data_IF_758382828640
#
_entry.id   IF_758382828640
#
_cell.length_a   1.000
_cell.length_b   1.000
_cell.length_c   1.000
_cell.angle_alpha   90.00
_cell.angle_beta   90.00
_cell.angle_gamma   90.00
#
_symmetry.space_group_name_H-M   'P 1'
#
loop_
_entity.id
_entity.type
_entity.pdbx_description
1 polymer ?
#
# COMPACT_ATOMS: atom_id res chain seq x y z
N UNK A 1 -26.17 5.82 24.95
CA UNK A 1 -25.05 5.35 25.08
C UNK A 1 -24.02 4.64 23.66
N UNK A 2 -25.47 4.04 22.75
CA UNK A 2 -25.16 3.19 21.58
C UNK A 2 -24.80 4.24 20.29
N UNK A 3 -25.05 5.90 20.42
CA UNK A 3 -25.11 6.87 19.55
C UNK A 3 -23.25 7.21 19.61
N UNK A 4 -22.96 7.75 21.17
CA UNK A 4 -21.96 7.94 21.39
C UNK A 4 -20.84 6.94 20.54
N UNK A 5 -20.78 5.72 20.75
CA UNK A 5 -20.12 4.65 20.34
C UNK A 5 -19.55 4.72 18.86
N UNK A 6 -20.95 4.52 18.28
CA UNK A 6 -21.37 4.56 16.95
C UNK A 6 -20.69 5.90 15.90
N UNK A 7 -20.58 6.75 16.18
CA UNK A 7 -19.93 7.86 16.11
C UNK A 7 -18.24 8.40 16.43
N UNK A 8 -17.88 7.21 17.46
CA UNK A 8 -16.33 7.51 17.72
C UNK A 8 -16.05 6.36 17.08
N UNK A 9 -16.92 5.13 16.61
CA UNK A 9 -16.15 4.41 15.52
C UNK A 9 -15.94 4.68 14.07
N UNK A 10 -17.19 5.35 13.33
CA UNK A 10 -17.18 5.96 12.30
C UNK A 10 -15.85 7.34 12.24
N UNK A 11 -15.80 7.92 13.31
CA UNK A 11 -14.60 8.97 13.12
C UNK A 11 -13.11 8.38 13.25
N UNK A 12 -13.00 7.06 14.21
CA UNK A 12 -12.02 6.54 14.17
C UNK A 12 -11.20 5.82 12.61
N UNK A 13 -12.42 5.28 11.93
CA UNK A 13 -12.37 4.62 10.79
C UNK A 13 -12.05 5.89 9.49
N UNK A 14 -12.80 6.91 9.65
CA UNK A 14 -12.62 7.88 9.10
C UNK A 14 -10.75 8.49 8.95
N UNK A 15 -10.41 8.15 9.86
CA UNK A 15 -8.74 8.68 10.30
C UNK A 15 -8.32 7.76 10.10
N UNK A 16 -8.37 6.56 9.80
CA UNK A 16 -7.23 5.19 9.44
C UNK A 16 -6.59 5.86 8.23
N UNK A 17 -5.19 5.97 8.28
CA UNK A 17 -4.09 5.83 7.36
C UNK A 17 -4.73 4.83 6.66
N UNK A 18 -4.69 5.52 4.75
CA UNK A 18 -5.44 4.98 3.74
C UNK A 18 -4.04 4.52 2.74
N UNK A 19 -3.09 3.57 2.85
CA UNK A 19 -2.06 3.45 1.53
C UNK A 19 -2.26 2.36 0.51
N UNK A 20 -1.44 3.39 -0.48
CA UNK A 20 -1.31 2.02 -1.37
C UNK A 20 -0.36 1.74 -1.49
N UNK A 21 0.64 0.20 -1.68
CA UNK A 21 1.22 -0.77 -1.55
C UNK A 21 1.91 -1.26 -3.23
N UNK A 22 3.53 -1.15 -3.71
CA UNK A 22 3.42 -1.14 -5.02
C UNK A 22 4.03 -2.95 -4.36
N UNK A 23 4.07 -3.63 -5.66
CA UNK A 23 4.89 -4.99 -5.63
C UNK A 23 5.91 -5.27 -5.47
N UNK A 24 7.07 -3.87 -5.43
CA UNK A 24 8.32 -4.34 -4.60
C UNK A 24 8.11 -4.31 -3.42
N UNK A 25 7.64 -3.58 -2.45
CA UNK A 25 7.60 -3.48 -1.01
C UNK A 25 6.63 -4.94 -0.60
N UNK A 26 6.15 -5.07 -1.56
CA UNK A 26 4.80 -6.98 -0.85
C UNK A 26 6.47 -8.07 -1.13
N UNK A 27 7.01 -7.76 -2.21
CA UNK A 27 8.14 -8.69 -2.62
C UNK A 27 9.15 -8.73 -1.21
N UNK A 28 9.39 -7.76 -0.75
CA UNK A 28 10.94 -7.47 0.54
C UNK A 28 10.00 -7.74 1.76
N UNK A 29 8.23 -7.84 2.08
CA UNK A 29 7.55 -7.78 3.12
C UNK A 29 7.48 -9.91 3.05
N UNK A 30 7.34 -10.52 2.15
CA UNK A 30 6.87 -11.33 2.41
C UNK A 30 8.46 -12.28 2.35
N UNK A 31 9.84 -11.76 1.64
CA UNK A 31 11.06 -12.77 1.30
C UNK A 31 11.44 -12.17 2.69
N UNK A 32 11.45 -11.73 3.67
CA UNK A 32 11.92 -10.74 4.57
C UNK A 32 12.48 -11.94 5.58
N UNK A 33 13.70 -12.19 5.70
CA UNK A 33 14.03 -13.03 6.77
C UNK A 33 14.06 -12.52 8.31
N UNK A 34 13.76 -11.42 8.26
CA UNK A 34 13.47 -10.61 9.80
C UNK A 34 12.35 -9.54 9.81
N UNK A 35 12.03 -10.01 10.97
CA UNK A 35 10.88 -9.24 11.89
C UNK A 35 11.14 -8.02 12.00
N UNK A 36 12.32 -7.36 11.51
CA UNK A 36 12.64 -5.67 11.33
C UNK A 36 12.65 -5.38 10.17
N UNK A 37 11.79 -5.69 9.39
CA UNK A 37 11.39 -5.50 7.70
C UNK A 37 10.70 -3.73 8.04
N UNK A 38 10.58 -3.03 7.29
CA UNK A 38 9.67 -2.35 7.48
C UNK A 38 8.39 -2.77 6.21
N UNK A 39 9.04 -3.06 5.35
CA UNK A 39 7.31 -3.63 4.60
C UNK A 39 6.65 -4.87 5.28
N UNK A 40 7.33 -5.71 6.05
CA UNK A 40 6.85 -6.71 7.19
C UNK A 40 6.04 -5.77 7.68
N UNK A 41 6.42 -4.61 8.50
CA UNK A 41 6.01 -3.65 9.72
C UNK A 41 4.65 -3.14 8.75
N UNK A 42 4.34 -2.93 7.97
CA UNK A 42 3.25 -2.33 6.83
C UNK A 42 2.49 -3.34 6.95
N UNK A 43 2.66 -4.39 6.29
CA UNK A 43 1.68 -5.70 6.25
C UNK A 43 1.31 -5.91 7.23
N UNK A 44 1.94 -6.12 8.66
CA UNK A 44 1.88 -6.26 10.41
C UNK A 44 0.55 -5.41 10.74
N UNK A 45 0.85 -3.82 10.39
CA UNK A 45 0.05 -2.87 10.89
C UNK A 45 -1.03 -2.88 10.16
N UNK A 46 -1.34 -3.38 8.95
CA UNK A 46 -2.56 -3.44 8.46
C UNK A 46 -3.66 -4.77 8.68
N UNK A 47 -3.06 -5.85 8.89
CA UNK A 47 -3.69 -7.10 9.47
C UNK A 47 -4.28 -6.62 10.97
N UNK A 48 -3.53 -5.64 11.57
CA UNK A 48 -4.23 -5.16 13.17
C UNK A 48 -4.78 -4.37 12.96
N UNK A 49 -5.36 -3.92 11.66
CA UNK A 49 -6.11 -2.75 11.00
C UNK A 49 -5.81 -1.52 11.79
N UNK A 50 -4.54 -0.71 11.94
CA UNK A 50 -4.21 0.32 12.22
C UNK A 50 -4.26 1.09 11.31
N UNK A 51 -3.77 0.89 10.12
CA UNK A 51 -3.63 1.13 8.88
C UNK A 51 -4.44 0.43 7.60
N UNK A 52 -4.50 0.91 6.49
CA UNK A 52 -5.64 -0.17 5.47
C UNK A 52 -4.29 0.27 4.23
N UNK A 53 -4.07 -0.95 3.61
CA UNK A 53 -2.97 -0.85 2.77
C UNK A 53 -3.72 -1.82 1.60
N UNK A 54 -4.14 -0.97 0.55
CA UNK A 54 -4.85 -1.45 -0.53
C UNK A 54 -3.44 -1.88 -1.61
N UNK A 55 -3.57 -2.26 -2.53
CA UNK A 55 -3.08 -3.19 -3.89
C UNK A 55 -4.21 -3.47 -5.02
N UNK A 56 -3.81 -3.37 -6.41
CA UNK A 56 -4.24 -3.42 -7.40
C UNK A 56 -4.00 -5.35 -7.69
N UNK A 57 -4.52 -5.38 -8.53
CA UNK A 57 -4.67 -7.21 -9.59
C UNK A 57 -3.14 -6.82 -9.90
N UNK A 58 -2.54 -6.09 -10.26
CA UNK A 58 -1.57 -5.54 -10.94
C UNK A 58 -0.80 -5.75 -10.48
N UNK A 59 -0.53 -5.40 -8.95
CA UNK A 59 0.83 -5.42 -8.13
C UNK A 59 0.58 -6.89 -7.59
N UNK A 60 -0.45 -7.76 -7.37
CA UNK A 60 -0.50 -8.89 -7.12
C UNK A 60 0.63 -9.94 -7.84
N UNK A 61 -0.36 -9.45 -9.45
CA UNK A 61 0.53 -10.22 -10.61
C UNK A 61 1.70 -10.37 -10.29
N UNK A 62 2.53 -8.81 -10.37
CA UNK A 62 3.86 -8.90 -10.25
C UNK A 62 4.95 -9.22 -9.43
N UNK A 63 4.00 -9.28 -8.30
CA UNK A 63 4.87 -9.34 -7.26
C UNK A 63 4.36 -11.22 -6.82
N UNK A 64 3.65 -11.61 -7.56
CA UNK A 64 3.74 -13.65 -7.47
C UNK A 64 4.61 -13.90 -8.68
N UNK A 65 4.81 -13.24 -9.89
CA UNK A 65 5.70 -13.29 -10.56
C UNK A 65 7.38 -13.42 -10.26
N UNK A 66 7.77 -12.42 -9.67
CA UNK A 66 9.12 -11.79 -8.95
C UNK A 66 9.63 -13.08 -7.87
N UNK A 67 8.42 -13.68 -7.07
CA UNK A 67 8.69 -14.33 -5.91
C UNK A 67 8.89 -16.06 -6.67
N UNK A 68 8.17 -16.02 -7.95
CA UNK A 68 8.60 -17.50 -8.74
C UNK A 68 9.44 -17.26 -9.09
N UNK A 69 9.88 -16.80 -9.63
CA UNK A 69 11.20 -16.51 -10.13
C UNK A 69 12.43 -16.32 -9.44
N UNK A 70 12.49 -15.71 -8.31
CA UNK A 70 13.67 -15.75 -7.40
C UNK A 70 13.26 -16.83 -5.68
N UNK A 71 12.00 -16.79 -5.13
CA UNK A 71 12.31 -17.65 -4.38
C UNK A 71 11.13 -18.29 -3.94
N UNK A 72 10.64 -19.08 -4.99
CA UNK A 72 9.18 -19.55 -4.99
C UNK A 72 8.50 -20.61 -3.50
N UNK A 73 9.51 -20.61 -2.85
CA UNK A 73 9.06 -20.88 -1.60
C UNK A 73 8.44 -20.24 -0.72
N UNK A 74 8.74 -18.81 -1.26
CA UNK A 74 7.84 -17.86 -0.28
C UNK A 74 6.68 -17.86 -0.87
N UNK A 75 6.00 -18.51 -1.76
CA UNK A 75 4.47 -17.81 -2.66
C UNK A 75 3.76 -18.15 -1.74
N UNK A 76 3.43 -19.21 -0.83
CA UNK A 76 2.54 -19.59 0.54
C UNK A 76 2.12 -18.50 1.90
N UNK A 77 3.34 -18.23 1.85
CA UNK A 77 3.46 -16.95 2.89
C UNK A 77 2.92 -15.72 1.96
N UNK A 78 3.32 -15.77 1.01
CA UNK A 78 2.51 -14.06 -0.12
C UNK A 78 1.49 -13.87 -0.42
N UNK A 79 1.02 -15.72 0.00
CA UNK A 79 -1.00 -15.49 -0.36
C UNK A 79 -1.59 -15.69 0.50
N UNK A 80 -0.44 -15.78 1.78
CA UNK A 80 -1.49 -15.94 3.49
C UNK A 80 -0.95 -14.28 3.47
N UNK A 81 -0.37 -13.58 3.38
CA UNK A 81 0.05 -12.22 3.40
C UNK A 81 -1.04 -11.46 3.07
N UNK A 82 -1.55 -11.87 1.60
CA UNK A 82 -2.69 -10.80 0.86
C UNK A 82 -3.26 -11.23 1.57
N UNK A 83 -4.02 -12.25 1.79
CA UNK A 83 -5.46 -12.66 2.51
C UNK A 83 -5.62 -11.76 3.65
N UNK A 84 -5.09 -11.81 4.75
CA UNK A 84 -4.67 -11.48 5.93
C UNK A 84 -4.70 -9.70 6.33
N UNK A 85 -3.56 -9.06 5.57
CA UNK A 85 -2.99 -8.21 5.24
C UNK A 85 -3.73 -6.64 4.43
N UNK A 86 -4.29 -7.34 3.18
CA UNK A 86 -4.38 -5.99 2.26
C UNK A 86 -6.32 -6.21 1.87
N UNK A 87 -6.19 -5.23 1.03
CA UNK A 87 -7.40 -5.16 0.68
C UNK A 87 -7.25 -5.03 -1.10
N UNK A 88 -8.00 -5.75 -1.73
CA UNK A 88 -7.25 -6.19 -3.42
C UNK A 88 -8.82 -5.38 -4.46
N UNK A 89 -7.97 -4.28 -5.23
CA UNK A 89 -8.96 -3.80 -6.08
C UNK A 89 -8.91 -3.61 -7.32
N UNK A 90 -9.10 -3.34 -8.38
CA UNK A 90 -9.44 -3.81 -9.63
C UNK A 90 -8.35 -2.76 -10.22
N UNK A 91 -7.77 -3.14 -11.30
CA UNK A 91 -7.09 -2.23 -11.86
C UNK A 91 -8.17 -1.33 -12.78
N UNK A 92 -7.43 -0.06 -12.98
CA UNK A 92 -8.28 0.91 -13.68
C UNK A 92 -8.13 0.27 -15.21
N UNK A 93 -9.63 0.86 -15.92
CA UNK A 93 -9.55 0.83 -17.53
C UNK A 93 -8.29 1.94 -18.03
N UNK A 94 -7.88 1.15 -19.24
CA UNK A 94 -6.75 2.34 -20.35
C UNK A 94 -7.15 3.42 -20.33
N UNK A 95 -9.19 3.59 -20.20
CA UNK A 95 -9.29 5.11 -20.63
C UNK A 95 -9.08 5.97 -19.32
N UNK A 96 -9.17 5.13 -18.23
CA UNK A 96 -9.07 6.15 -17.13
C UNK A 96 -7.82 6.50 -16.99
N UNK A 97 -6.54 6.19 -17.53
CA UNK A 97 -5.14 6.76 -17.62
C UNK A 97 -4.95 7.82 -18.06
N UNK A 98 -5.68 8.17 -19.40
CA UNK A 98 -5.64 9.29 -20.40
C UNK A 98 -5.50 10.61 -19.27
N UNK A 99 -6.29 10.99 -18.67
CA UNK A 99 -6.09 11.97 -18.07
C UNK A 99 -4.71 12.37 -17.18
N UNK A 100 -4.28 10.97 -16.89
CA UNK A 100 -3.09 10.98 -16.04
C UNK A 100 -1.03 10.83 -16.66
N UNK A 101 -1.71 11.13 -17.71
CA UNK A 101 -0.63 10.58 -18.45
C UNK A 101 1.02 11.64 -18.19
N UNK A 102 2.61 10.90 -18.33
CA UNK A 102 3.05 11.87 -18.04
C UNK A 102 3.59 11.52 -16.30
N UNK A 103 2.45 11.38 -15.54
CA UNK A 103 2.73 11.59 -13.98
C UNK A 103 3.33 10.36 -13.18
N UNK A 104 3.66 9.10 -14.08
CA UNK A 104 4.38 8.11 -13.64
C UNK A 104 5.27 7.57 -14.74
N UNK A 105 6.18 6.71 -14.55
CA UNK A 105 6.11 5.55 -15.60
C UNK A 105 5.42 5.14 -16.33
N UNK A 106 5.34 4.83 -17.73
CA UNK A 106 3.87 3.72 -18.17
C UNK A 106 3.29 2.55 -16.97
N UNK A 107 4.26 1.65 -17.25
CA UNK A 107 4.50 0.56 -16.69
C UNK A 107 3.68 0.71 -15.32
N UNK A 108 4.11 1.70 -14.52
CA UNK A 108 3.33 2.21 -13.10
C UNK A 108 2.21 3.07 -12.99
N UNK A 109 2.06 3.90 -14.45
CA UNK A 109 1.11 4.65 -14.32
C UNK A 109 -0.42 4.12 -13.33
N UNK A 110 -0.93 2.92 -14.32
CA UNK A 110 -1.88 2.18 -13.25
C UNK A 110 -2.15 2.27 -11.92
N UNK A 111 -1.09 1.81 -11.22
CA UNK A 111 -0.89 2.03 -9.80
C UNK A 111 -0.93 3.43 -9.32
N UNK A 112 -0.33 4.25 -9.60
CA UNK A 112 -0.62 5.40 -9.19
C UNK A 112 -2.04 5.99 -9.23
N UNK A 113 -2.78 5.66 -10.54
CA UNK A 113 -4.59 5.91 -10.89
C UNK A 113 -4.70 5.03 -9.63
N UNK A 114 -4.68 4.26 -9.76
CA UNK A 114 -5.54 3.42 -8.40
C UNK A 114 -5.48 3.84 -7.23
N UNK A 115 -4.28 4.50 -6.70
CA UNK A 115 -3.82 4.85 -5.90
C UNK A 115 -4.65 6.72 -5.53
N UNK A 116 -4.49 6.80 -6.34
CA UNK A 116 -5.50 8.22 -6.51
C UNK A 116 -6.89 8.13 -6.70
N UNK A 117 -7.63 7.27 -7.12
CA UNK A 117 -9.03 6.83 -7.24
C UNK A 117 -9.00 6.20 -5.92
N UNK A 118 -8.63 5.82 -4.67
CA UNK A 118 -8.82 5.20 -4.25
C UNK A 118 -9.04 5.85 -2.50
N UNK A 119 -8.30 7.09 -3.20
CA UNK A 119 -8.10 8.38 -2.13
C UNK A 119 -7.30 8.00 -1.28
N UNK A 120 -5.95 7.04 -1.81
CA UNK A 120 -4.53 7.14 -0.58
C UNK A 120 -4.15 8.32 -0.62
N UNK A 121 -3.63 8.63 0.50
CA UNK A 121 -2.75 10.06 0.83
C UNK A 121 -1.31 9.15 0.16
N UNK A 122 -0.96 8.07 0.65
CA UNK A 122 0.21 7.58 -0.09
C UNK A 122 0.61 6.22 -0.77
N UNK A 123 1.83 6.31 -1.40
CA UNK A 123 1.94 5.21 -2.46
C UNK A 123 3.54 4.77 -1.63
N UNK A 124 3.42 3.48 -1.34
CA UNK A 124 4.72 3.17 -0.85
C UNK A 124 5.46 2.24 -1.68
N UNK A 125 7.14 2.39 -1.97
CA UNK A 125 7.71 1.80 -2.93
C UNK A 125 8.79 2.64 -2.71
N UNK A 126 9.67 1.39 -3.35
CA UNK A 126 11.21 1.34 -2.89
C UNK A 126 11.53 1.85 -4.79
N UNK A 127 10.98 2.37 -5.39
CA UNK A 127 11.05 3.40 -7.04
C UNK A 127 10.31 4.42 -7.13
N UNK A 128 10.86 5.21 -5.73
CA UNK A 128 10.01 6.42 -6.52
C UNK A 128 10.17 7.46 -7.43
N UNK A 129 11.32 7.23 -8.06
CA UNK A 129 11.86 7.61 -9.47
C UNK A 129 10.09 7.20 -10.64
N UNK A 130 9.93 6.29 -10.83
CA UNK A 130 9.31 5.58 -11.26
C UNK A 130 7.73 6.21 -11.30
N UNK A 131 7.23 7.09 -9.95
CA UNK A 131 6.50 8.09 -9.72
C UNK A 131 6.11 9.22 -9.87
N UNK A 132 7.37 9.62 -10.44
CA UNK A 132 7.74 11.24 -10.78
C UNK A 132 7.56 11.93 -11.95
N UNK A 133 6.69 13.29 -12.13
CA UNK A 133 6.55 13.87 -11.16
C UNK A 133 5.59 13.55 -10.31
N UNK A 134 4.82 12.51 -10.05
CA UNK A 134 3.14 12.02 -9.27
C UNK A 134 2.58 12.72 -9.78
N UNK A 135 1.18 12.62 -8.59
CA UNK A 135 0.14 13.31 -8.12
C UNK A 135 0.00 14.20 -7.02
N UNK A 136 -0.44 15.33 -7.29
CA UNK A 136 -0.60 16.31 -5.74
C UNK A 136 -1.03 15.78 -4.25
N UNK A 137 -2.11 14.64 -4.95
CA UNK A 137 -3.02 14.13 -3.75
C UNK A 137 -2.69 13.09 -2.85
N UNK A 138 -1.49 12.36 -4.00
CA UNK A 138 -0.60 11.22 -2.98
C UNK A 138 1.04 11.41 -2.88
N UNK A 139 1.45 11.11 -1.89
CA UNK A 139 2.85 11.15 -1.39
C UNK A 139 3.80 10.11 -1.38
N UNK A 140 4.69 10.06 -2.14
CA UNK A 140 5.29 8.48 -2.49
C UNK A 140 5.97 8.28 -1.70
N UNK A 141 6.31 7.67 -0.81
CA UNK A 141 7.53 7.18 0.24
C UNK A 141 7.80 5.92 -0.12
N UNK A 142 9.13 6.11 0.83
CA UNK A 142 9.61 4.59 1.26
C UNK A 142 8.99 4.05 2.00
N UNK A 143 9.08 2.66 2.63
CA UNK A 143 8.66 1.85 3.67
C UNK A 143 8.78 2.57 5.15
N UNK A 144 10.55 2.67 5.11
CA UNK A 144 11.05 2.98 6.47
C UNK A 144 10.43 4.81 6.29
N UNK A 145 9.87 5.25 5.66
CA UNK A 145 9.76 6.50 5.40
C UNK A 145 8.45 7.10 5.54
N UNK A 146 7.63 6.28 5.46
CA UNK A 146 5.96 5.73 5.79
C UNK A 146 6.37 5.22 7.09
N UNK A 147 6.76 4.05 8.17
CA UNK A 147 6.76 4.36 9.09
C UNK A 147 7.21 5.01 10.30
N UNK A 148 8.17 6.00 9.70
CA UNK A 148 8.47 6.85 10.43
C UNK A 148 7.29 8.12 10.79
N UNK A 149 6.97 8.48 9.31
CA UNK A 149 5.22 9.28 9.64
C UNK A 149 4.17 9.01 10.35
N UNK A 150 3.60 7.28 10.59
CA UNK A 150 3.16 6.64 11.08
C UNK A 150 3.64 7.10 12.62
N UNK A 151 4.89 6.73 13.30
CA UNK A 151 5.08 6.80 14.51
C UNK A 151 4.70 8.13 15.07
N UNK A 152 5.35 9.80 14.18
CA UNK A 152 5.22 10.72 14.63
C UNK A 152 3.42 10.77 14.88
N UNK A 153 2.60 10.44 13.89
CA UNK A 153 0.92 10.69 14.06
C UNK A 153 0.65 10.03 15.51
N UNK A 154 1.28 8.71 15.75
CA UNK A 154 1.04 8.37 17.06
C UNK A 154 1.40 8.50 17.79
N UNK A 155 2.35 9.00 18.10
CA UNK A 155 2.83 10.40 19.41
C UNK A 155 2.38 11.30 19.75
N UNK A 156 1.46 12.49 18.43
CA UNK A 156 0.92 13.39 19.24
C UNK A 156 -0.56 12.89 19.57
N UNK A 157 -0.72 11.56 19.20
CA UNK A 157 -2.19 11.30 20.05
C UNK A 157 -1.88 11.12 21.63
N UNK A 158 -1.07 11.36 21.86
CA UNK A 158 -1.38 11.56 23.46
C UNK A 158 -1.68 12.44 24.43
#
# INVERSE_FOLDING_TARGET
MSATTRENRVATEANKPVLFVDADVLFAGAAAPSEHSASLMILTLSEVTLIRALVSEQVITEAERNLEAKIPKALPVFRHLVSRCLTVVPDPELEDLAAYQGLADPKDLPILVSAVREKCAWLVTFNIRDYQPGHPDVAVLRPGEFISRIREQLTMLR
#
